data_IF_798500546957
#
_entry.id   IF_798500546957
#
_cell.length_a   1.000
_cell.length_b   1.000
_cell.length_c   1.000
_cell.angle_alpha   90.00
_cell.angle_beta   90.00
_cell.angle_gamma   90.00
#
_symmetry.space_group_name_H-M   'P 1'
#
loop_
_entity.id
_entity.type
_entity.pdbx_description
1 polymer ?
#
# COMPACT_ATOMS: atom_id res chain seq x y z
N UNK A 1 -0.58 17.25 14.45
CA UNK A 1 -1.86 16.66 16.13
C UNK A 1 -1.51 15.37 15.88
N UNK A 2 -1.27 15.15 17.59
CA UNK A 2 -1.49 14.06 17.77
C UNK A 2 -2.84 13.22 18.70
N UNK A 3 -3.15 12.50 17.79
CA UNK A 3 -4.44 11.87 18.29
C UNK A 3 -4.60 10.51 19.37
N UNK A 4 -5.17 10.04 19.73
CA UNK A 4 -5.69 9.01 20.45
C UNK A 4 -5.83 8.02 19.60
N UNK A 5 -4.78 7.00 18.63
CA UNK A 5 -4.65 5.71 17.99
C UNK A 5 -5.58 4.60 18.75
N UNK A 6 -5.76 4.42 19.77
CA UNK A 6 -6.71 3.76 20.65
C UNK A 6 -8.29 3.67 20.12
N UNK A 7 -8.57 4.72 19.86
CA UNK A 7 -9.90 5.15 19.69
C UNK A 7 -10.28 4.95 17.71
N UNK A 8 -9.32 4.72 17.19
CA UNK A 8 -9.38 4.81 15.71
C UNK A 8 -9.50 3.09 15.67
N UNK A 9 -10.62 2.91 14.88
CA UNK A 9 -11.60 1.42 14.39
C UNK A 9 -10.34 1.15 12.59
N UNK A 10 -10.40 -0.45 12.62
CA UNK A 10 -10.36 -0.71 11.36
C UNK A 10 -11.30 -1.43 10.82
N UNK A 11 -11.10 -1.26 9.47
CA UNK A 11 -12.54 -2.41 8.78
C UNK A 11 -12.01 -2.50 7.33
N UNK A 12 -12.45 -3.76 6.96
CA UNK A 12 -12.19 -4.11 5.63
C UNK A 12 -13.30 -3.90 5.25
N UNK A 13 -12.35 -3.12 3.99
CA UNK A 13 -13.50 -2.60 2.89
C UNK A 13 -14.03 -2.97 1.72
N UNK A 14 -15.07 -2.82 1.17
CA UNK A 14 -15.18 -3.52 -0.13
C UNK A 14 -16.06 -2.21 -0.65
N UNK A 15 -15.73 -2.78 -2.16
CA UNK A 15 -15.58 -2.09 -3.80
C UNK A 15 -16.81 -0.28 -3.62
N UNK A 16 -17.86 -0.33 -2.56
CA UNK A 16 -18.61 0.73 -2.62
C UNK A 16 -17.79 1.27 -1.60
N UNK A 17 -17.15 1.60 -1.18
CA UNK A 17 -15.67 2.79 -0.71
C UNK A 17 -14.93 3.08 -2.04
N UNK A 18 -14.90 3.13 -2.90
CA UNK A 18 -14.19 3.24 -3.74
C UNK A 18 -13.94 5.11 -3.72
N UNK A 19 -15.29 5.78 -3.80
CA UNK A 19 -15.54 6.90 -3.98
C UNK A 19 -14.66 7.84 -2.33
N UNK A 20 -14.83 6.97 -1.49
CA UNK A 20 -13.99 7.49 -0.44
C UNK A 20 -12.73 7.30 -0.58
N UNK A 21 -12.10 6.09 -0.83
CA UNK A 21 -10.60 5.86 -1.18
C UNK A 21 -10.38 6.32 -2.06
N UNK A 22 -10.66 7.36 -3.28
CA UNK A 22 -10.50 8.36 -4.16
C UNK A 22 -10.66 10.09 -3.67
N UNK A 23 -11.43 9.71 -2.80
CA UNK A 23 -11.40 11.17 -1.95
C UNK A 23 -10.03 11.62 -1.02
N UNK A 24 -9.76 10.78 -0.30
CA UNK A 24 -8.76 10.79 0.42
C UNK A 24 -7.34 10.44 -0.03
N UNK A 25 -7.74 9.88 -1.45
CA UNK A 25 -5.91 10.34 -2.47
C UNK A 25 -5.88 11.70 -2.88
N UNK A 26 -7.31 12.22 -3.10
CA UNK A 26 -7.10 14.12 -3.71
C UNK A 26 -6.49 14.62 -2.75
N UNK A 27 -6.66 14.08 -0.90
CA UNK A 27 -5.99 14.95 0.12
C UNK A 27 -4.81 14.63 -0.09
N UNK A 28 -4.29 13.50 -0.54
CA UNK A 28 -2.87 13.33 -0.12
C UNK A 28 -2.13 14.10 -1.45
N UNK A 29 -2.77 14.19 -2.50
CA UNK A 29 -2.25 15.05 -3.40
C UNK A 29 -1.85 16.60 -3.36
N UNK A 30 -3.45 16.93 -2.40
CA UNK A 30 -3.74 18.21 -1.87
C UNK A 30 -2.45 18.89 -1.25
N UNK A 31 -1.68 17.83 -0.81
CA UNK A 31 -0.25 18.00 0.69
C UNK A 31 0.64 17.55 0.07
N UNK A 32 0.74 17.38 -1.00
CA UNK A 32 2.39 17.06 -1.68
C UNK A 32 3.21 18.09 -2.27
N UNK A 33 2.46 19.23 -2.56
CA UNK A 33 3.63 20.47 -2.72
C UNK A 33 3.76 20.44 -4.23
N UNK A 34 4.86 20.33 -4.56
CA UNK A 34 5.10 20.37 -6.07
C UNK A 34 5.53 19.18 -6.83
N UNK A 35 5.41 18.39 -5.67
CA UNK A 35 6.04 16.73 -6.12
C UNK A 35 4.35 15.81 -6.65
N UNK A 36 4.55 15.49 -7.89
CA UNK A 36 3.34 14.98 -8.76
C UNK A 36 4.02 13.37 -8.90
N UNK A 37 5.03 12.74 -8.44
CA UNK A 37 5.25 11.82 -9.09
C UNK A 37 5.32 10.52 -7.55
N UNK A 38 5.03 11.16 -6.17
CA UNK A 38 5.30 10.21 -5.17
C UNK A 38 4.26 9.40 -4.99
N UNK A 39 3.09 9.60 -5.62
CA UNK A 39 2.17 8.80 -5.81
C UNK A 39 1.58 8.59 -7.26
N UNK A 40 1.05 6.95 -7.65
CA UNK A 40 0.60 6.90 -8.59
C UNK A 40 -0.86 7.03 -8.65
N UNK A 41 -1.45 7.88 -9.48
CA UNK A 41 -2.85 8.08 -9.19
C UNK A 41 -3.63 7.19 -10.06
N UNK A 42 -4.96 6.69 -8.84
CA UNK A 42 -5.76 6.01 -8.85
C UNK A 42 -6.68 6.30 -9.77
N UNK A 43 -7.49 5.29 -10.52
CA UNK A 43 -8.86 5.39 -10.66
C UNK A 43 -10.34 4.25 -10.17
N UNK A 44 -11.32 4.66 -10.40
CA UNK A 44 -12.01 3.09 -9.94
C UNK A 44 -11.79 1.89 -10.70
N UNK A 45 -11.47 1.93 -12.38
CA UNK A 45 -10.66 0.85 -12.87
C UNK A 45 -9.51 0.22 -12.28
N UNK A 46 -8.64 0.77 -11.74
CA UNK A 46 -7.27 0.60 -11.13
C UNK A 46 -7.80 0.20 -9.58
N UNK A 47 -8.28 0.46 -8.93
CA UNK A 47 -9.38 0.07 -7.97
C UNK A 47 -9.65 -1.38 -7.77
N UNK A 48 -10.86 -1.38 -8.84
CA UNK A 48 -11.69 -2.77 -8.25
C UNK A 48 -11.12 -4.01 -7.85
N UNK A 49 -10.05 -3.84 -8.83
CA UNK A 49 -9.13 -5.93 -9.01
C UNK A 49 -8.86 -5.91 -7.73
N UNK A 50 -8.49 -4.66 -6.53
CA UNK A 50 -8.17 -5.37 -5.84
C UNK A 50 -9.15 -5.17 -4.27
N UNK A 51 -10.10 -5.88 -4.70
CA UNK A 51 -11.53 -6.14 -3.95
C UNK A 51 -11.70 -7.39 -4.19
N UNK A 52 -11.65 -9.11 -3.18
CA UNK A 52 -12.17 -10.05 -3.48
C UNK A 52 -10.65 -11.17 -3.46
N UNK A 53 -11.12 -12.27 -3.64
CA UNK A 53 -10.41 -13.00 -3.61
C UNK A 53 -9.00 -13.02 -1.87
N UNK A 54 -8.13 -13.27 -2.23
CA UNK A 54 -7.15 -12.53 -1.33
C UNK A 54 -6.93 -11.43 -1.02
N UNK A 55 -6.90 -10.40 -1.35
CA UNK A 55 -6.78 -8.81 -1.68
C UNK A 55 -7.12 -8.38 -0.70
N UNK A 56 -6.86 -7.64 -0.16
CA UNK A 56 -7.45 -7.24 1.19
C UNK A 56 -7.02 -5.41 1.30
N UNK A 57 -8.27 -4.46 1.49
CA UNK A 57 -8.19 -3.05 1.11
C UNK A 57 -8.87 -2.91 2.80
N UNK A 58 -7.88 -2.68 3.72
CA UNK A 58 -8.28 -2.06 5.10
C UNK A 58 -8.26 -0.19 5.25
N UNK A 59 -9.18 0.15 6.00
CA UNK A 59 -9.43 1.28 6.01
C UNK A 59 -9.31 1.85 7.41
N UNK A 60 -9.15 2.63 8.14
CA UNK A 60 -8.96 3.09 9.27
C UNK A 60 -9.97 4.54 9.66
N UNK A 61 -10.83 4.40 10.42
CA UNK A 61 -11.67 5.24 10.84
C UNK A 61 -11.73 5.97 12.19
N UNK A 62 -11.77 7.82 12.47
CA UNK A 62 -12.03 7.86 13.28
C UNK A 62 -13.67 8.58 13.26
N UNK A 63 -14.31 7.67 14.17
CA UNK A 63 -15.96 7.87 14.48
C UNK A 63 -16.42 6.90 12.87
N UNK A 64 -16.54 7.87 12.06
CA UNK A 64 -17.41 7.76 10.58
C UNK A 64 -16.11 8.44 9.31
N UNK A 65 -15.39 8.90 9.93
CA UNK A 65 -14.37 9.66 8.94
C UNK A 65 -13.29 8.70 8.59
N UNK A 66 -12.81 8.23 7.49
CA UNK A 66 -11.74 7.46 6.74
C UNK A 66 -10.68 8.17 7.07
N UNK A 67 -9.70 7.93 8.25
CA UNK A 67 -8.56 8.47 7.82
C UNK A 67 -7.40 8.39 7.50
N UNK A 68 -7.44 6.91 7.22
CA UNK A 68 -6.08 5.85 6.26
C UNK A 68 -6.79 4.55 5.59
N UNK A 69 -6.02 4.44 4.91
CA UNK A 69 -6.47 3.20 4.12
C UNK A 69 -4.85 2.64 3.57
N UNK A 70 -4.86 1.26 3.49
CA UNK A 70 -4.12 0.26 3.06
C UNK A 70 -4.55 -0.80 2.22
N UNK A 71 -3.79 -1.17 0.80
CA UNK A 71 -4.53 -2.24 0.15
C UNK A 71 -3.34 -3.49 -0.09
N UNK A 72 -3.26 -4.60 0.43
CA UNK A 72 -2.93 -5.76 -0.61
C UNK A 72 -3.13 -6.34 -1.55
N UNK A 73 -3.01 -6.27 -2.59
CA UNK A 73 -3.15 -6.71 -3.78
C UNK A 73 -2.66 -7.80 -4.25
N UNK A 74 -3.18 -8.86 -4.07
CA UNK A 74 -3.08 -10.64 -4.76
C UNK A 74 -3.67 -10.61 -6.12
N UNK A 75 -2.32 -9.97 -7.35
CA UNK A 75 -2.33 -10.14 -8.30
C UNK A 75 -2.58 -11.15 -9.11
N UNK A 76 -2.04 -12.26 -9.09
CA UNK A 76 -1.83 -13.43 -8.93
C UNK A 76 -0.43 -14.17 -10.43
N UNK A 77 -0.63 -14.01 -11.62
CA UNK A 77 0.03 -14.50 -12.88
C UNK A 77 -0.08 -12.62 -13.38
N UNK A 78 -1.00 -12.14 -13.21
CA UNK A 78 -0.94 -10.54 -14.11
C UNK A 78 0.33 -10.01 -14.06
N UNK A 79 -0.04 -8.83 -15.45
CA UNK A 79 1.26 -7.71 -15.41
C UNK A 79 1.63 -6.93 -14.08
N UNK A 80 -0.03 -6.99 -13.79
CA UNK A 80 0.20 -5.79 -12.07
C UNK A 80 1.04 -6.38 -10.90
N UNK A 81 1.21 -7.76 -10.74
CA UNK A 81 2.26 -8.19 -9.94
C UNK A 81 3.87 -8.21 -10.18
N UNK A 82 4.21 -7.12 -9.06
CA UNK A 82 5.83 -6.99 -9.05
C UNK A 82 6.45 -7.50 -8.67
N UNK A 83 6.16 -9.28 -8.54
CA UNK A 83 7.39 -10.34 -8.57
C UNK A 83 7.93 -10.71 -9.72
N UNK A 84 7.35 -10.22 -11.10
CA UNK A 84 7.92 -10.08 -12.39
C UNK A 84 8.92 -9.90 -12.73
N UNK A 85 9.54 -8.36 -11.56
CA UNK A 85 10.66 -7.79 -11.19
C UNK A 85 11.77 -7.89 -10.55
N UNK A 86 11.21 -9.65 -9.60
CA UNK A 86 12.20 -9.94 -9.07
C UNK A 86 12.84 -11.06 -8.88
N UNK A 87 14.06 -11.08 -9.38
CA UNK A 87 14.65 -12.53 -9.93
C UNK A 87 14.68 -13.36 -8.75
N UNK A 88 14.35 -13.46 -7.48
CA UNK A 88 14.38 -14.45 -6.52
C UNK A 88 12.91 -15.07 -6.64
N UNK A 89 11.98 -15.16 -6.80
CA UNK A 89 10.65 -15.62 -7.35
C UNK A 89 10.57 -16.41 -7.90
N UNK A 90 10.59 -17.45 -8.14
CA UNK A 90 10.55 -18.59 -9.21
C UNK A 90 8.74 -18.68 -9.69
N UNK A 91 7.96 -18.45 -8.65
CA UNK A 91 6.86 -18.55 -8.62
C UNK A 91 5.87 -16.90 -8.45
N UNK A 92 5.58 -16.27 -9.64
CA UNK A 92 5.01 -14.77 -8.92
C UNK A 92 3.70 -15.00 -8.29
N UNK A 93 2.78 -16.16 -8.30
CA UNK A 93 1.65 -16.66 -7.57
C UNK A 93 1.83 -16.18 -6.37
N UNK A 94 2.83 -16.73 -5.36
CA UNK A 94 3.12 -16.37 -4.58
C UNK A 94 3.42 -15.32 -3.64
N UNK A 95 3.81 -14.20 -4.52
CA UNK A 95 4.10 -12.77 -3.77
C UNK A 95 2.75 -11.98 -3.79
N UNK A 96 2.35 -11.21 -2.80
CA UNK A 96 1.60 -9.99 -2.66
C UNK A 96 1.94 -8.56 -2.62
N UNK A 97 1.35 -7.86 -3.54
CA UNK A 97 2.10 -6.34 -3.57
C UNK A 97 1.30 -5.16 -2.51
N UNK A 98 2.02 -4.68 -1.55
CA UNK A 98 1.32 -3.57 -0.94
C UNK A 98 1.36 -2.88 -1.78
N UNK A 99 0.54 -2.10 -2.40
CA UNK A 99 0.24 -1.83 -3.57
C UNK A 99 -0.26 0.03 -3.17
N UNK A 100 -0.59 0.16 -2.15
CA UNK A 100 -1.04 1.44 -1.98
C UNK A 100 -1.20 1.38 -0.29
N UNK A 101 -1.06 2.65 0.19
CA UNK A 101 -1.16 3.00 1.79
C UNK A 101 -1.17 4.85 1.58
N UNK A 102 -2.26 5.42 2.15
CA UNK A 102 -2.60 6.74 2.46
C UNK A 102 -3.14 7.16 3.57
N UNK A 103 -2.17 8.18 4.10
CA UNK A 103 -2.90 8.60 5.45
C UNK A 103 -3.34 10.10 5.46
N UNK A 104 -4.60 10.21 5.64
CA UNK A 104 -5.25 11.81 5.60
C UNK A 104 -4.36 12.53 6.57
N UNK A 105 -3.42 13.93 5.58
CA UNK A 105 -2.92 14.86 6.23
C UNK A 105 -2.58 15.28 7.75
N UNK A 106 -3.77 15.43 8.03
CA UNK A 106 -3.67 15.88 9.99
C UNK A 106 -3.71 14.74 10.72
N UNK A 107 -3.49 13.84 10.14
CA UNK A 107 -3.89 11.88 11.02
C UNK A 107 -2.08 11.63 11.16
N UNK A 108 -1.07 12.10 9.86
CA UNK A 108 0.30 11.79 10.11
C UNK A 108 0.82 11.79 10.94
N UNK A 109 2.09 11.46 11.11
CA UNK A 109 2.79 11.46 12.28
C UNK A 109 2.59 10.62 13.46
N UNK A 110 1.48 9.95 13.73
CA UNK A 110 1.25 8.86 14.25
C UNK A 110 1.20 7.29 14.14
N UNK A 111 2.23 6.85 13.30
CA UNK A 111 2.53 5.69 12.72
C UNK A 111 1.28 4.70 12.22
N UNK A 112 0.25 5.23 11.76
CA UNK A 112 -0.97 4.76 10.79
C UNK A 112 -0.30 3.41 9.85
N UNK A 113 0.47 4.33 9.02
CA UNK A 113 1.04 4.07 7.77
C UNK A 113 1.91 2.34 8.07
N UNK A 114 2.91 2.72 8.88
CA UNK A 114 3.65 1.39 9.59
C UNK A 114 2.46 0.93 10.38
N UNK A 115 1.82 0.91 10.65
CA UNK A 115 0.89 0.00 11.06
C UNK A 115 -0.21 -1.07 10.06
N UNK A 116 -0.82 -0.10 9.05
CA UNK A 116 -1.09 -0.61 7.56
C UNK A 116 -0.61 -1.59 7.28
N UNK A 117 0.88 -1.05 6.88
CA UNK A 117 1.96 -2.26 6.43
C UNK A 117 1.43 -3.40 7.36
N UNK A 118 2.25 -3.31 8.56
CA UNK A 118 1.90 -4.56 9.39
C UNK A 118 0.57 -5.30 9.71
N UNK A 119 -0.23 -5.07 9.61
CA UNK A 119 -1.72 -5.29 9.47
C UNK A 119 -1.61 -6.33 7.72
N UNK A 120 -1.34 -4.96 6.77
CA UNK A 120 -1.64 -6.57 5.27
C UNK A 120 -0.17 -7.21 4.79
N UNK A 121 1.03 -7.63 5.89
CA UNK A 121 1.80 -8.30 5.74
C UNK A 121 1.29 -9.64 6.57
N UNK A 122 0.91 -9.50 8.24
CA UNK A 122 0.11 -10.13 8.73
C UNK A 122 -1.23 -11.14 7.87
N UNK A 123 -1.92 -10.53 7.34
CA UNK A 123 -3.04 -11.02 6.34
C UNK A 123 -2.41 -12.14 5.16
N UNK A 124 -1.13 -11.39 4.39
CA UNK A 124 -0.77 -12.01 3.26
C UNK A 124 0.16 -13.57 4.30
N UNK A 125 0.50 -13.60 4.88
CA UNK A 125 1.14 -14.64 5.91
C UNK A 125 -0.06 -15.68 5.85
N UNK A 126 -1.13 -15.17 6.74
CA UNK A 126 -1.93 -15.88 7.10
C UNK A 126 -2.65 -16.89 5.86
N UNK A 127 -2.74 -16.45 4.54
CA UNK A 127 -3.08 -16.75 3.24
C UNK A 127 -1.91 -17.59 2.91
N UNK A 128 -0.59 -17.55 3.53
CA UNK A 128 -0.02 -18.51 2.90
C UNK A 128 1.01 -18.19 1.85
N UNK A 129 1.16 -16.27 1.38
CA UNK A 129 2.01 -15.94 0.13
C UNK A 129 3.37 -16.41 1.15
N UNK A 130 4.18 -16.23 0.37
CA UNK A 130 5.87 -16.38 0.97
C UNK A 130 6.75 -15.22 0.63
N UNK A 131 6.08 -14.19 -0.54
CA UNK A 131 6.69 -12.65 -0.59
C UNK A 131 5.99 -11.64 -0.61
N UNK A 132 6.39 -10.35 -0.68
CA UNK A 132 5.56 -9.64 -0.15
C UNK A 132 6.66 -8.63 -1.28
N UNK A 133 5.75 -7.39 -1.77
CA UNK A 133 6.54 -6.52 -2.76
C UNK A 133 5.83 -4.99 -2.38
N UNK A 134 6.69 -4.41 -2.84
CA UNK A 134 5.90 -2.67 -2.81
C UNK A 134 7.37 -1.72 -3.64
N UNK A 135 6.69 -0.58 -4.32
CA UNK A 135 6.96 -0.41 -4.93
C UNK A 135 6.73 1.40 -4.26
N UNK A 136 8.47 2.25 -4.18
CA UNK A 136 8.23 3.69 -3.55
C UNK A 136 8.74 4.41 -4.18
N UNK A 137 8.42 5.50 -4.35
CA UNK A 137 9.44 6.85 -5.05
C UNK A 137 10.27 7.02 -3.96
N UNK A 138 11.69 7.27 -4.57
CA UNK A 138 12.79 7.72 -4.22
C UNK A 138 12.39 9.08 -3.26
N UNK A 139 11.94 9.89 -3.66
CA UNK A 139 11.46 10.82 -2.71
C UNK A 139 10.36 11.39 -1.66
N UNK A 140 10.30 9.55 -1.37
CA UNK A 140 9.20 9.40 0.09
C UNK A 140 9.93 8.75 1.08
N UNK A 141 10.70 9.20 1.51
CA UNK A 141 11.78 8.76 2.76
C UNK A 141 10.52 8.32 3.83
N UNK A 142 9.74 8.71 3.94
CA UNK A 142 8.53 8.13 4.98
C UNK A 142 8.29 6.83 4.81
N UNK A 143 7.79 6.54 3.57
CA UNK A 143 7.23 5.13 2.78
C UNK A 143 8.41 4.12 2.66
N UNK A 144 9.53 4.72 2.23
CA UNK A 144 10.58 4.07 2.58
C UNK A 144 10.99 3.47 4.49
N UNK A 145 11.09 4.08 5.01
CA UNK A 145 11.18 4.18 6.46
C UNK A 145 10.46 3.04 7.22
N UNK A 146 8.82 3.43 6.60
CA UNK A 146 7.69 2.61 7.01
C UNK A 146 7.95 0.79 6.63
N UNK A 147 8.05 0.88 5.37
CA UNK A 147 8.61 -0.49 4.76
C UNK A 147 9.84 -1.21 4.78
N UNK A 148 10.96 -0.43 5.45
CA UNK A 148 11.87 -0.96 6.19
C UNK A 148 11.63 -1.50 8.06
N UNK A 149 10.97 -0.38 8.26
CA UNK A 149 10.19 -0.94 9.74
C UNK A 149 9.46 -1.93 9.68
N UNK A 150 9.09 -2.47 8.66
CA UNK A 150 8.23 -3.68 8.12
C UNK A 150 9.06 -5.12 7.81
N UNK A 151 9.96 -4.81 7.76
CA UNK A 151 11.61 -5.89 7.24
C UNK A 151 11.41 -6.26 5.78
N UNK A 152 11.21 -4.90 5.06
CA UNK A 152 11.11 -5.07 3.47
C UNK A 152 12.73 -4.77 3.30
N UNK A 153 13.07 -5.02 2.17
CA UNK A 153 14.73 -4.79 1.97
C UNK A 153 14.54 -4.28 0.15
N UNK A 154 15.26 -3.07 0.15
CA UNK A 154 15.64 -2.78 -0.83
C UNK A 154 15.94 -3.63 -2.19
N UNK A 155 15.58 -4.43 -3.47
CA UNK A 155 15.41 -5.05 -3.93
C UNK A 155 15.99 -4.38 -5.53
N UNK A 156 15.88 -3.47 -5.53
CA UNK A 156 16.38 -2.78 -7.46
C UNK A 156 15.29 -1.39 -7.43
N UNK A 157 15.88 -0.22 -8.46
CA UNK A 157 15.59 0.89 -8.74
C UNK A 157 15.17 0.38 -10.14
N UNK A 158 14.41 1.58 -10.73
CA UNK A 158 13.13 0.78 -11.98
C UNK A 158 12.58 2.22 -12.14
N UNK A 159 12.20 2.00 -13.71
CA UNK A 159 11.03 2.96 -14.27
C UNK A 159 9.50 2.14 -14.23
N UNK A 160 8.80 2.62 -13.62
CA UNK A 160 7.37 2.36 -14.02
C UNK A 160 6.34 2.69 -14.06
N UNK A 161 4.96 2.76 -14.70
CA UNK A 161 3.39 3.51 -14.40
C UNK A 161 4.00 4.47 -15.19
N UNK A 162 4.50 4.13 -16.53
CA UNK A 162 4.53 5.10 -17.42
C UNK A 162 5.86 6.24 -17.36
N UNK A 163 6.85 6.13 -16.50
CA UNK A 163 8.42 6.28 -16.97
C UNK A 163 8.55 7.17 -15.00
N UNK A 164 8.01 6.43 -14.28
CA UNK A 164 8.24 6.69 -12.72
C UNK A 164 9.27 5.92 -12.39
N UNK A 165 10.44 7.02 -11.78
CA UNK A 165 11.35 5.83 -10.94
C UNK A 165 10.92 5.82 -9.64
N UNK A 166 11.11 4.40 -9.10
CA UNK A 166 10.82 3.75 -8.20
C UNK A 166 12.05 3.03 -7.72
N UNK A 167 11.61 2.66 -6.59
CA UNK A 167 12.66 1.63 -6.10
C UNK A 167 11.71 0.47 -5.30
N UNK A 168 12.40 -0.76 -5.94
CA UNK A 168 11.28 -1.88 -5.32
C UNK A 168 11.35 -2.57 -4.14
N UNK A 169 10.98 -2.73 -3.54
CA UNK A 169 10.80 -3.71 -2.04
C UNK A 169 10.38 -4.82 -1.79
N UNK A 170 11.10 -5.66 -1.57
CA UNK A 170 10.54 -7.21 -1.42
C UNK A 170 10.79 -7.88 0.41
N UNK A 171 9.86 -8.66 0.60
CA UNK A 171 10.13 -9.20 2.33
C UNK A 171 9.64 -10.57 1.46
N UNK A 172 10.73 -11.54 2.27
CA UNK A 172 10.48 -13.05 2.44
C UNK A 172 9.64 -13.41 3.72
N UNK A 173 8.55 -13.89 3.67
CA UNK A 173 7.34 -14.15 5.14
C UNK A 173 7.25 -15.86 5.16
N UNK A 174 7.75 -16.56 4.40
CA UNK A 174 7.65 -17.95 4.32
C UNK A 174 8.66 -19.03 3.75
#
# INVERSE_FOLDING_TARGET
MKINVNNLTYKTLSEGSIPALLELQEDAFAHAGDSTDFLRRNTPETLLPCFGGDSLVLGVYDGELLVAFGILYCAGDTKENLAHDLDEVSDVTENANVKLVIVRYEYRGNGLQKELIARLCAHAEQRGYKWLSSTVSPENPWSMNNLIANGFTEAKVLVKYGGLKRILYAKKIN
#
